data_IF_859906858481
#
_entry.id   IF_859906858481
#
_cell.length_a   1.000
_cell.length_b   1.000
_cell.length_c   1.000
_cell.angle_alpha   90.00
_cell.angle_beta   90.00
_cell.angle_gamma   90.00
#
_symmetry.space_group_name_H-M   'P 1'
#
loop_
_entity.id
_entity.type
_entity.pdbx_description
1 polymer ?
#
# COMPACT_ATOMS: atom_id res chain seq x y z
N UNK A 1 -13.88 -24.32 -33.31
CA UNK A 1 -12.57 -24.41 -32.52
C UNK A 1 -13.42 -25.95 -31.41
N UNK A 2 -12.62 -26.76 -31.70
CA UNK A 2 -13.03 -27.91 -30.82
C UNK A 2 -13.28 -27.89 -29.36
N UNK A 3 -13.78 -28.74 -28.68
CA UNK A 3 -13.77 -29.18 -26.74
C UNK A 3 -11.92 -28.92 -26.46
N UNK A 4 -11.19 -29.84 -26.88
CA UNK A 4 -9.78 -30.24 -26.72
C UNK A 4 -8.95 -29.10 -27.02
N UNK A 5 -9.37 -27.91 -28.12
CA UNK A 5 -8.58 -26.50 -28.12
C UNK A 5 -8.32 -25.96 -27.45
N UNK A 6 -9.91 -25.75 -26.60
CA UNK A 6 -10.68 -25.24 -25.82
C UNK A 6 -10.01 -24.96 -24.47
N UNK A 7 -9.88 -26.14 -23.95
CA UNK A 7 -9.48 -26.71 -23.08
C UNK A 7 -8.35 -26.64 -22.55
N UNK A 8 -6.99 -26.90 -23.70
CA UNK A 8 -5.76 -26.90 -23.58
C UNK A 8 -5.44 -25.40 -23.81
N UNK A 9 -5.72 -24.22 -24.66
CA UNK A 9 -6.31 -22.82 -23.89
C UNK A 9 -6.17 -22.17 -22.95
N UNK A 10 -7.33 -22.87 -22.23
CA UNK A 10 -8.06 -22.37 -21.03
C UNK A 10 -6.69 -23.06 -20.04
N UNK A 11 -5.67 -24.27 -19.10
CA UNK A 11 -4.93 -24.56 -19.15
C UNK A 11 -3.80 -23.84 -19.30
N UNK A 12 -3.28 -23.46 -20.78
CA UNK A 12 -2.37 -22.97 -20.88
C UNK A 12 -2.56 -21.22 -20.59
N UNK A 13 -3.65 -20.71 -20.49
CA UNK A 13 -3.77 -19.00 -19.95
C UNK A 13 -3.33 -19.53 -18.48
N UNK A 14 -4.20 -19.90 -17.81
CA UNK A 14 -4.21 -20.44 -16.47
C UNK A 14 -2.30 -21.01 -16.06
N UNK A 15 -2.10 -21.46 -16.45
CA UNK A 15 -0.12 -21.86 -16.79
C UNK A 15 0.53 -20.97 -16.56
N UNK A 16 0.09 -20.07 -17.43
CA UNK A 16 0.55 -19.04 -17.97
C UNK A 16 0.55 -17.54 -16.72
N UNK A 17 -0.63 -17.66 -16.93
CA UNK A 17 -1.00 -15.94 -15.97
C UNK A 17 -0.02 -15.81 -14.62
N UNK A 18 0.62 -14.72 -15.51
CA UNK A 18 1.71 -13.93 -13.85
C UNK A 18 0.99 -12.67 -13.70
N UNK A 19 0.80 -12.35 -12.39
CA UNK A 19 0.57 -11.48 -11.93
C UNK A 19 1.13 -10.13 -12.89
N UNK A 20 0.58 -8.97 -13.17
CA UNK A 20 1.21 -7.85 -14.03
C UNK A 20 1.29 -7.04 -12.58
N UNK A 21 2.64 -6.56 -12.51
CA UNK A 21 3.21 -5.56 -11.43
C UNK A 21 3.64 -4.35 -11.99
N UNK A 22 3.21 -3.03 -12.52
CA UNK A 22 3.59 -2.66 -12.91
C UNK A 22 5.13 -1.56 -12.45
N UNK A 23 5.76 -0.83 -13.09
CA UNK A 23 6.48 -0.14 -12.65
C UNK A 23 5.92 1.47 -11.96
N UNK A 24 6.73 1.84 -11.21
CA UNK A 24 5.53 2.83 -10.71
C UNK A 24 5.24 4.21 -11.78
N UNK A 25 4.34 4.89 -11.46
CA UNK A 25 3.69 5.37 -12.49
C UNK A 25 4.87 6.91 -12.94
N UNK A 26 5.63 7.36 -11.81
CA UNK A 26 6.50 8.02 -12.04
C UNK A 26 8.11 7.30 -13.08
N UNK A 27 8.27 6.38 -12.90
CA UNK A 27 9.29 5.77 -13.40
C UNK A 27 8.95 5.66 -15.61
N UNK A 28 7.51 5.70 -15.26
CA UNK A 28 7.00 5.54 -16.98
C UNK A 28 7.12 7.06 -17.22
N UNK A 29 6.36 8.02 -16.36
CA UNK A 29 5.76 9.84 -16.78
C UNK A 29 6.58 10.52 -15.88
N UNK A 30 6.29 11.79 -16.97
CA UNK A 30 7.28 12.92 -15.92
C UNK A 30 6.72 13.37 -14.94
N UNK A 31 6.22 12.37 -13.84
CA UNK A 31 5.09 13.09 -12.71
C UNK A 31 5.94 12.97 -11.30
N UNK A 32 6.05 14.07 -10.66
CA UNK A 32 6.99 14.34 -9.95
C UNK A 32 5.91 14.11 -8.26
N UNK A 33 6.92 14.11 -7.25
CA UNK A 33 6.25 14.06 -5.99
C UNK A 33 5.21 14.58 -5.95
N UNK A 34 5.40 15.86 -5.66
CA UNK A 34 4.43 17.39 -5.79
C UNK A 34 3.28 17.24 -6.42
N UNK A 35 3.25 16.53 -7.64
CA UNK A 35 1.86 16.73 -7.76
C UNK A 35 0.86 15.33 -7.80
N UNK A 36 0.95 14.23 -6.17
CA UNK A 36 0.61 14.01 -5.99
C UNK A 36 0.07 14.22 -4.67
N UNK A 37 -1.06 13.96 -4.15
CA UNK A 37 -1.77 14.43 -2.81
C UNK A 37 -1.34 13.45 -1.60
N UNK A 38 -0.39 14.09 -1.10
CA UNK A 38 -0.21 12.94 0.25
C UNK A 38 -0.88 13.08 1.37
N UNK A 39 -1.04 12.49 2.55
CA UNK A 39 -1.72 11.74 3.60
C UNK A 39 -2.66 10.68 3.50
N UNK A 40 -3.07 9.98 4.48
CA UNK A 40 -3.85 8.62 4.60
C UNK A 40 -5.24 9.66 4.30
N UNK A 41 -5.95 8.69 2.79
CA UNK A 41 -7.27 8.84 2.54
C UNK A 41 -8.27 7.53 3.12
N UNK A 42 -9.11 7.98 3.78
CA UNK A 42 -10.74 8.06 4.23
C UNK A 42 -11.42 7.26 2.88
N UNK A 43 -11.68 5.91 3.35
CA UNK A 43 -12.58 5.22 2.57
C UNK A 43 -13.58 5.62 2.33
N UNK A 44 -14.58 6.13 3.57
CA UNK A 44 -15.69 6.50 3.58
C UNK A 44 -15.74 7.79 3.06
N UNK A 45 -15.01 8.89 3.08
CA UNK A 45 -15.45 9.92 2.37
C UNK A 45 -14.38 10.25 1.36
N UNK A 46 -13.61 9.40 0.69
CA UNK A 46 -12.39 10.05 -0.28
C UNK A 46 -11.40 11.10 0.35
N UNK A 47 -11.53 11.47 1.45
CA UNK A 47 -10.71 12.91 1.59
C UNK A 47 -9.35 12.23 2.21
N UNK A 48 -8.19 12.97 1.65
CA UNK A 48 -6.68 12.43 2.55
C UNK A 48 -7.03 13.65 3.80
N UNK A 49 -6.08 12.98 4.22
CA UNK A 49 -5.67 13.61 5.98
C UNK A 49 -6.27 13.18 6.78
N UNK A 50 -6.51 11.57 6.57
CA UNK A 50 -6.84 11.17 8.60
C UNK A 50 -5.67 11.31 9.25
N UNK A 51 -5.69 11.25 10.40
CA UNK A 51 -4.68 11.58 11.77
C UNK A 51 -4.64 10.47 12.90
N UNK A 52 -3.22 10.48 11.94
CA UNK A 52 -2.85 9.20 13.00
C UNK A 52 -3.24 9.46 14.60
N UNK A 53 -3.94 8.54 14.85
CA UNK A 53 -3.81 7.96 16.88
C UNK A 53 -3.15 7.04 17.09
N UNK A 54 -3.11 6.54 18.42
CA UNK A 54 -1.80 5.94 18.82
C UNK A 54 -2.53 4.34 18.14
N UNK A 55 -3.57 4.08 18.13
CA UNK A 55 -4.09 2.44 17.62
C UNK A 55 -4.60 2.46 16.53
N UNK A 56 -5.25 4.03 15.63
CA UNK A 56 -6.02 3.82 14.44
C UNK A 56 -5.64 4.99 14.09
N UNK A 57 -6.45 5.50 12.44
CA UNK A 57 -6.40 6.26 11.49
C UNK A 57 -7.54 7.38 12.16
N UNK A 58 -7.99 8.29 11.90
CA UNK A 58 -9.33 8.96 12.38
C UNK A 58 -9.29 10.34 11.22
N UNK A 59 -10.47 10.23 10.84
CA UNK A 59 -10.90 11.21 9.62
C UNK A 59 -11.58 12.55 10.26
N UNK A 60 -10.82 13.42 10.35
CA UNK A 60 -11.29 14.37 11.08
C UNK A 60 -12.81 15.27 10.17
N UNK A 61 -13.19 14.73 9.13
CA UNK A 61 -14.33 15.12 7.94
C UNK A 61 -15.30 14.55 8.10
N UNK A 62 -15.61 13.19 8.59
CA UNK A 62 -16.60 12.32 8.83
C UNK A 62 -16.22 11.57 10.09
N UNK A 63 -15.47 11.36 11.11
CA UNK A 63 -14.77 10.71 12.28
C UNK A 63 -15.21 9.43 11.91
N UNK A 64 -14.52 8.70 10.62
CA UNK A 64 -14.57 7.51 9.91
C UNK A 64 -13.43 6.91 11.10
N UNK A 65 -12.71 6.07 11.15
CA UNK A 65 -11.86 5.31 11.80
C UNK A 65 -11.05 3.63 11.14
N UNK A 66 -10.20 3.76 10.78
CA UNK A 66 -9.39 2.92 10.20
C UNK A 66 -8.00 2.35 10.96
N UNK A 67 -7.88 1.07 11.55
CA UNK A 67 -6.46 0.95 11.53
C UNK A 67 -5.56 0.42 10.29
N UNK A 68 -6.14 0.59 9.49
CA UNK A 68 -5.34 -0.31 8.38
C UNK A 68 -4.94 0.89 6.95
N UNK A 69 -5.48 2.20 7.15
CA UNK A 69 -5.37 2.97 6.24
C UNK A 69 -4.11 3.38 5.79
N UNK A 70 -3.31 3.07 6.83
CA UNK A 70 -1.97 3.70 6.50
C UNK A 70 -1.31 2.37 5.38
N UNK A 71 -1.68 0.67 5.51
CA UNK A 71 -1.37 0.14 4.84
C UNK A 71 -1.48 0.09 3.25
N UNK A 72 -2.99 0.23 2.91
CA UNK A 72 -3.48 0.80 1.77
C UNK A 72 -2.80 2.18 1.39
N UNK A 73 -2.63 3.07 1.74
CA UNK A 73 -2.02 4.58 1.23
C UNK A 73 -0.59 3.93 0.85
N UNK A 74 0.38 3.32 1.64
CA UNK A 74 2.09 2.95 1.48
C UNK A 74 1.72 2.19 0.21
N UNK A 75 0.62 1.41 0.09
CA UNK A 75 0.58 0.33 -1.17
C UNK A 75 0.81 1.58 -2.21
N UNK A 76 -0.04 2.33 -2.10
CA UNK A 76 -0.33 3.14 -3.55
C UNK A 76 0.92 4.36 -3.67
N UNK A 77 1.92 4.07 -2.81
CA UNK A 77 3.17 4.78 -2.84
C UNK A 77 3.96 3.65 -4.20
N UNK A 78 4.12 2.78 -3.72
CA UNK A 78 4.92 1.23 -4.54
C UNK A 78 4.37 1.40 -6.21
N UNK A 79 3.10 1.66 -6.21
CA UNK A 79 2.49 2.11 -7.07
C UNK A 79 2.65 2.85 -8.19
N UNK A 80 2.87 4.37 -7.57
CA UNK A 80 2.67 5.70 -8.27
C UNK A 80 4.22 6.02 -8.32
N UNK A 81 5.12 6.13 -7.27
CA UNK A 81 6.63 6.85 -6.94
C UNK A 81 7.55 5.50 -7.05
N UNK A 82 7.95 5.41 -6.04
CA UNK A 82 9.35 4.63 -5.79
C UNK A 82 9.06 2.76 -5.30
N UNK A 83 10.19 2.05 -5.87
CA UNK A 83 10.02 0.61 -5.15
C UNK A 83 10.20 0.59 -4.23
N UNK A 84 11.34 1.38 -3.95
CA UNK A 84 11.82 1.41 -1.92
C UNK A 84 10.93 2.66 -1.44
N UNK A 85 10.85 2.89 -0.10
CA UNK A 85 10.36 3.74 1.17
C UNK A 85 11.35 4.01 2.34
N UNK A 86 11.81 5.38 2.27
CA UNK A 86 12.89 5.75 3.68
C UNK A 86 11.76 5.78 4.42
N UNK A 87 12.00 6.50 6.23
CA UNK A 87 11.26 6.75 7.18
C UNK A 87 11.26 7.77 6.78
N UNK A 88 11.72 8.94 6.15
CA UNK A 88 11.57 10.52 5.52
C UNK A 88 10.34 10.02 4.60
N UNK A 89 9.95 9.76 4.05
CA UNK A 89 9.48 9.89 2.51
C UNK A 89 8.44 9.24 3.44
N UNK A 90 7.91 7.96 4.13
CA UNK A 90 6.92 7.60 4.62
C UNK A 90 6.35 8.70 5.60
N UNK A 91 6.80 9.44 6.36
CA UNK A 91 6.31 10.81 6.64
C UNK A 91 5.66 11.60 6.14
N UNK A 92 6.79 11.85 4.85
CA UNK A 92 6.19 13.05 4.03
C UNK A 92 4.94 12.64 2.96
N UNK A 93 4.98 11.04 2.79
CA UNK A 93 3.69 10.69 2.33
C UNK A 93 2.78 10.80 3.20
N UNK A 94 2.87 9.97 4.33
CA UNK A 94 1.57 9.89 5.51
C UNK A 94 0.98 10.65 5.94
N UNK A 95 1.83 12.16 6.20
CA UNK A 95 1.33 13.28 6.82
C UNK A 95 1.65 13.04 8.52
N UNK A 96 3.15 12.36 8.51
CA UNK A 96 2.70 11.91 10.34
C UNK A 96 4.09 12.63 10.28
N UNK A 97 4.17 13.51 11.60
CA UNK A 97 5.72 14.51 11.58
C UNK A 97 6.55 13.39 12.79
N UNK A 98 6.11 12.40 13.65
CA UNK A 98 6.57 11.95 14.26
C UNK A 98 7.52 10.68 14.06
N UNK A 99 8.97 10.67 13.56
CA UNK A 99 9.91 9.54 13.42
C UNK A 99 9.61 8.19 14.20
N UNK A 100 9.45 8.28 15.19
CA UNK A 100 9.45 7.04 15.87
C UNK A 100 7.77 6.18 15.35
N UNK A 101 6.29 6.77 15.03
CA UNK A 101 5.58 6.68 14.63
C UNK A 101 5.68 5.70 13.36
N UNK A 102 6.30 6.40 12.30
CA UNK A 102 6.44 5.98 10.92
C UNK A 102 7.27 4.74 10.81
N UNK A 103 8.54 4.76 12.17
CA UNK A 103 9.41 3.69 12.14
C UNK A 103 8.70 2.66 12.63
N UNK A 104 7.97 2.33 13.44
CA UNK A 104 6.52 1.44 14.30
C UNK A 104 5.83 1.03 12.68
N UNK A 105 5.31 1.86 12.24
CA UNK A 105 4.29 1.65 10.90
C UNK A 105 5.17 0.59 9.94
N UNK A 106 6.47 0.83 9.77
CA UNK A 106 7.51 0.48 8.56
C UNK A 106 7.75 -1.08 9.04
N UNK A 107 8.21 -1.30 10.19
CA UNK A 107 8.54 -2.29 10.81
C UNK A 107 7.03 -3.25 11.32
N UNK A 108 6.13 -2.73 11.19
CA UNK A 108 4.68 -3.64 11.67
C UNK A 108 4.24 -4.44 9.82
N UNK A 109 4.88 -4.09 8.49
CA UNK A 109 4.86 -3.67 7.47
C UNK A 109 5.32 -5.53 6.62
N UNK A 110 6.10 -6.04 7.54
CA UNK A 110 6.99 -7.24 7.18
C UNK A 110 7.29 -6.93 5.54
N UNK A 111 8.11 -6.08 5.14
CA UNK A 111 9.07 -6.03 4.41
C UNK A 111 10.38 -6.25 4.54
N UNK A 112 10.52 -6.43 3.40
CA UNK A 112 12.14 -6.87 3.53
C UNK A 112 12.86 -4.94 3.70
N UNK A 113 13.93 -5.38 4.52
CA UNK A 113 14.39 -3.72 4.74
C UNK A 113 15.85 -3.94 4.04
N UNK A 114 16.54 -2.44 3.52
CA UNK A 114 17.37 -2.77 3.11
C UNK A 114 18.58 -1.70 3.78
N UNK A 115 19.94 -2.06 4.17
CA UNK A 115 21.02 -0.62 4.33
C UNK A 115 20.47 -0.54 5.97
N UNK A 116 21.62 0.04 6.72
CA UNK A 116 21.37 0.47 7.95
C UNK A 116 21.44 1.74 8.23
N UNK A 117 20.63 2.32 9.78
CA UNK A 117 20.88 3.33 10.38
C UNK A 117 19.72 4.45 9.63
N UNK A 118 20.88 5.26 9.81
CA UNK A 118 19.79 6.43 8.30
C UNK A 118 19.48 6.45 7.14
N UNK A 119 20.24 4.76 6.44
CA UNK A 119 20.29 4.69 4.81
C UNK A 119 18.90 3.44 4.60
N UNK A 120 18.43 3.03 6.02
CA UNK A 120 17.59 2.11 5.96
C UNK A 120 16.43 2.55 5.23
N UNK A 121 15.95 1.85 3.96
CA UNK A 121 14.61 2.01 2.95
C UNK A 121 13.67 0.27 2.92
N UNK A 122 12.94 0.59 3.03
CA UNK A 122 11.96 -0.66 2.99
C UNK A 122 11.19 -1.13 1.38
N UNK A 123 11.41 -2.01 1.16
CA UNK A 123 10.85 -2.61 -0.10
C UNK A 123 9.62 -3.48 0.09
N UNK A 124 8.79 -3.23 -0.65
CA UNK A 124 7.19 -4.04 -0.97
C UNK A 124 7.67 -5.08 -1.82
N UNK A 125 7.85 -6.48 -1.22
CA UNK A 125 7.30 -7.36 -2.46
C UNK A 125 5.93 -8.16 -2.38
N UNK A 126 5.48 -7.51 -3.79
CA UNK A 126 4.12 -8.03 -5.03
C UNK A 126 3.96 -9.41 -5.20
N UNK A 127 5.01 -10.43 -4.20
CA UNK A 127 4.68 -11.50 -4.52
C UNK A 127 3.92 -12.43 -3.67
N UNK A 128 2.71 -13.23 -3.43
CA UNK A 128 2.67 -13.19 -2.23
C UNK A 128 1.15 -12.46 -1.92
N UNK A 129 -0.03 -12.77 -2.47
CA UNK A 129 -1.20 -12.49 -1.69
C UNK A 129 -1.41 -12.04 -0.47
N UNK A 130 -0.99 -11.09 -0.45
CA UNK A 130 -1.36 -9.58 0.69
C UNK A 130 -2.27 -8.41 0.15
N UNK A 131 -3.32 -8.80 -0.51
CA UNK A 131 -4.37 -8.44 -0.88
C UNK A 131 -5.48 -8.77 -0.07
N UNK A 132 -5.55 -9.89 0.21
CA UNK A 132 -6.49 -10.69 0.73
C UNK A 132 -6.81 -10.81 2.31
N UNK A 133 -6.68 -8.97 2.35
CA UNK A 133 -7.23 -8.34 3.79
C UNK A 133 -8.10 -7.00 3.66
N UNK A 134 -8.62 -6.95 2.79
CA UNK A 134 -9.55 -6.13 2.38
C UNK A 134 -11.12 -7.36 1.85
N UNK A 135 -11.47 -8.22 2.82
CA UNK A 135 -13.03 -8.61 2.91
C UNK A 135 -12.91 -8.72 4.38
N UNK A 136 -14.49 -7.90 4.28
CA UNK A 136 -14.51 -7.48 5.97
C UNK A 136 -14.99 -8.38 6.11
N UNK A 137 -14.85 -8.64 8.00
CA UNK A 137 -15.17 -9.38 8.74
C UNK A 137 -15.39 -8.48 9.63
N UNK A 138 -17.04 -8.36 10.15
CA UNK A 138 -17.50 -7.72 11.53
C UNK A 138 -17.10 -9.33 11.87
N UNK A 139 -16.67 -8.98 12.94
CA UNK A 139 -16.81 -9.81 14.31
C UNK A 139 -17.22 -8.95 15.40
N UNK A 140 -18.62 -8.58 15.97
CA UNK A 140 -19.33 -8.76 17.03
C UNK A 140 -18.72 -9.21 18.15
N UNK A 141 -18.06 -8.61 19.17
CA UNK A 141 -17.55 -9.27 20.33
C UNK A 141 -18.67 -9.53 21.36
N UNK A 142 -19.53 -10.72 21.45
CA UNK A 142 -20.49 -11.18 22.70
C UNK A 142 -19.28 -11.74 23.57
#
# INVERSE_FOLDING_TARGET
MDIETFNWLSAELLNSHQRFIPDPICETYDVKFGDFQTGVRCETCSRFGMIKLPRTWSCPFCNATDCLAHQRTLLEWFLIYKKDITNRECREFLGIEDIHTAKRILQGMNWQSQGTFRNRSYIMNFDNNHFAQSKGGIFIRQ
#
